data_IF_102623802797
#
_entry.id   IF_102623802797
#
_cell.length_a   1.000
_cell.length_b   1.000
_cell.length_c   1.000
_cell.angle_alpha   90.00
_cell.angle_beta   90.00
_cell.angle_gamma   90.00
#
_symmetry.space_group_name_H-M   'P 1'
#
loop_
_entity.id
_entity.type
_entity.pdbx_description
1 polymer ?
2 polymer ?
3 polymer ?
#
# COMPACT_ATOMS: atom_id res chain seq x y z
N UNK A 1 15.59 -14.22 -12.39
CA UNK A 1 14.48 -14.97 -11.84
C UNK A 1 14.79 -15.43 -10.41
N UNK A 2 13.75 -15.54 -9.60
CA UNK A 2 13.88 -15.97 -8.20
C UNK A 2 13.05 -17.23 -8.00
N UNK A 3 13.62 -18.20 -7.28
CA UNK A 3 12.96 -19.46 -6.99
C UNK A 3 12.48 -19.46 -5.55
N UNK A 4 11.22 -19.85 -5.35
CA UNK A 4 10.58 -19.81 -4.05
C UNK A 4 10.17 -21.23 -3.66
N UNK A 5 10.61 -21.67 -2.49
CA UNK A 5 10.60 -23.08 -2.14
C UNK A 5 9.78 -23.35 -0.88
N UNK A 6 9.20 -24.56 -0.82
CA UNK A 6 8.42 -24.95 0.39
C UNK A 6 9.05 -26.22 0.99
N UNK A 7 9.57 -26.13 2.22
CA UNK A 7 10.21 -27.27 2.89
C UNK A 7 9.23 -28.39 3.18
N UNK A 8 8.09 -28.16 3.86
CA UNK A 8 7.16 -29.28 4.11
C UNK A 8 6.39 -29.63 2.85
N UNK A 9 5.87 -30.86 2.83
CA UNK A 9 5.00 -31.33 1.76
C UNK A 9 3.59 -31.67 2.26
N UNK A 10 3.49 -32.42 3.36
CA UNK A 10 2.21 -32.74 3.97
C UNK A 10 2.42 -32.98 5.45
N UNK A 11 1.55 -32.39 6.27
CA UNK A 11 1.67 -32.48 7.72
C UNK A 11 0.36 -32.97 8.32
N UNK A 12 0.47 -33.59 9.50
CA UNK A 12 -0.68 -34.10 10.22
C UNK A 12 -0.50 -33.79 11.71
N UNK A 13 -1.58 -33.37 12.35
CA UNK A 13 -1.54 -33.00 13.76
C UNK A 13 -2.89 -33.32 14.39
N UNK A 14 -3.13 -32.77 15.58
CA UNK A 14 -4.35 -32.99 16.32
C UNK A 14 -5.00 -31.64 16.65
N UNK A 15 -6.16 -31.71 17.31
CA UNK A 15 -6.90 -30.50 17.66
C UNK A 15 -6.18 -29.68 18.73
N UNK A 16 -5.29 -30.31 19.49
CA UNK A 16 -4.52 -29.58 20.50
C UNK A 16 -3.03 -29.66 20.29
N UNK A 17 -2.62 -29.69 19.02
CA UNK A 17 -1.21 -29.78 18.66
C UNK A 17 -0.71 -28.42 18.22
N UNK A 18 0.55 -28.38 17.74
CA UNK A 18 1.16 -27.15 17.26
C UNK A 18 2.22 -27.51 16.24
N UNK A 19 2.08 -26.99 15.02
CA UNK A 19 3.01 -27.28 13.93
C UNK A 19 3.49 -25.97 13.33
N UNK A 20 4.63 -26.03 12.65
CA UNK A 20 5.24 -24.87 12.01
C UNK A 20 5.47 -25.16 10.54
N UNK A 21 4.98 -24.28 9.67
CA UNK A 21 5.20 -24.36 8.24
C UNK A 21 6.24 -23.32 7.86
N UNK A 22 7.30 -23.77 7.18
CA UNK A 22 8.41 -22.90 6.83
C UNK A 22 8.52 -22.77 5.32
N UNK A 23 8.97 -21.60 4.88
CA UNK A 23 9.13 -21.30 3.46
C UNK A 23 10.47 -20.60 3.27
N UNK A 24 11.29 -21.12 2.36
CA UNK A 24 12.64 -20.62 2.14
C UNK A 24 12.74 -19.97 0.77
N UNK A 25 13.30 -18.77 0.73
CA UNK A 25 13.49 -18.01 -0.50
C UNK A 25 14.94 -18.12 -0.94
N UNK A 26 15.15 -18.39 -2.22
CA UNK A 26 16.51 -18.56 -2.73
C UNK A 26 17.34 -17.29 -2.57
N UNK A 27 16.74 -16.14 -2.86
CA UNK A 27 17.41 -14.85 -2.74
C UNK A 27 16.72 -14.01 -1.68
N UNK A 28 17.47 -13.07 -1.11
CA UNK A 28 16.93 -12.23 -0.05
C UNK A 28 15.76 -11.39 -0.56
N UNK A 29 14.68 -11.38 0.20
CA UNK A 29 13.48 -10.62 -0.14
C UNK A 29 13.15 -9.55 0.89
N UNK A 30 13.93 -9.45 1.97
CA UNK A 30 13.82 -8.37 2.95
C UNK A 30 12.42 -8.28 3.56
N UNK A 31 12.02 -9.38 4.20
CA UNK A 31 10.81 -9.45 5.02
C UNK A 31 9.53 -9.21 4.22
N UNK A 32 9.59 -9.23 2.90
CA UNK A 32 8.40 -9.05 2.07
C UNK A 32 7.87 -10.40 1.60
N UNK A 33 7.20 -11.08 2.53
CA UNK A 33 6.57 -12.37 2.26
C UNK A 33 5.11 -12.29 2.67
N UNK A 34 4.26 -13.05 1.99
CA UNK A 34 2.85 -13.12 2.32
C UNK A 34 2.41 -14.57 2.41
N UNK A 35 1.44 -14.82 3.28
CA UNK A 35 0.89 -16.15 3.51
C UNK A 35 -0.60 -16.15 3.17
N UNK A 36 -1.04 -17.16 2.44
CA UNK A 36 -2.43 -17.28 2.01
C UNK A 36 -2.97 -18.64 2.41
N UNK A 37 -4.21 -18.66 2.88
CA UNK A 37 -4.91 -19.90 3.22
C UNK A 37 -5.93 -20.17 2.13
N UNK A 38 -5.64 -21.14 1.27
CA UNK A 38 -6.50 -21.47 0.13
C UNK A 38 -7.34 -22.68 0.49
N UNK A 39 -8.57 -22.42 0.95
CA UNK A 39 -9.51 -23.54 1.20
C UNK A 39 -9.91 -24.07 -0.18
N UNK A 40 -9.81 -25.38 -0.45
CA UNK A 40 -10.06 -25.92 -1.80
C UNK A 40 -11.48 -25.75 -2.29
N UNK A 41 -12.43 -25.44 -1.41
CA UNK A 41 -13.81 -25.30 -1.81
C UNK A 41 -14.27 -23.90 -2.15
N UNK A 42 -13.46 -22.88 -1.85
CA UNK A 42 -13.87 -21.50 -2.06
C UNK A 42 -12.63 -20.65 -2.33
N UNK A 43 -12.83 -19.32 -2.32
CA UNK A 43 -11.74 -18.41 -2.65
C UNK A 43 -10.69 -18.38 -1.55
N UNK A 44 -9.42 -18.19 -1.89
CA UNK A 44 -8.39 -18.11 -0.86
C UNK A 44 -8.48 -16.81 -0.07
N UNK A 45 -7.90 -16.83 1.12
CA UNK A 45 -7.84 -15.68 2.02
C UNK A 45 -6.40 -15.36 2.36
N UNK A 46 -6.19 -14.19 2.95
CA UNK A 46 -4.87 -13.75 3.38
C UNK A 46 -4.81 -13.77 4.90
N UNK A 47 -3.71 -14.28 5.44
CA UNK A 47 -3.49 -14.37 6.88
C UNK A 47 -2.48 -13.34 7.38
N UNK A 48 -1.28 -13.31 6.79
CA UNK A 48 -0.20 -12.43 7.24
C UNK A 48 0.41 -11.74 6.02
N UNK A 49 0.29 -10.42 5.96
CA UNK A 49 1.02 -9.63 4.98
C UNK A 49 2.30 -9.13 5.62
N UNK A 50 3.37 -9.07 4.83
CA UNK A 50 4.68 -8.76 5.38
C UNK A 50 5.19 -9.94 6.20
N UNK A 51 6.35 -9.72 6.82
CA UNK A 51 7.00 -10.79 7.56
C UNK A 51 6.15 -11.25 8.75
N UNK A 52 5.75 -10.30 9.60
CA UNK A 52 5.07 -10.65 10.85
C UNK A 52 3.95 -9.66 11.16
N UNK A 53 3.20 -9.24 10.14
CA UNK A 53 2.07 -8.35 10.31
C UNK A 53 0.79 -9.10 10.01
N UNK A 54 -0.13 -9.13 10.97
CA UNK A 54 -1.32 -9.97 10.92
C UNK A 54 -2.51 -9.13 10.47
N UNK A 55 -3.17 -9.58 9.39
CA UNK A 55 -4.27 -8.83 8.82
C UNK A 55 -5.49 -8.89 9.72
N UNK A 56 -6.24 -7.78 9.77
CA UNK A 56 -7.48 -7.75 10.53
C UNK A 56 -8.53 -8.65 9.91
N UNK A 57 -9.24 -9.38 10.75
CA UNK A 57 -10.31 -10.26 10.30
C UNK A 57 -10.03 -11.74 10.49
N UNK A 58 -8.83 -12.12 10.94
CA UNK A 58 -8.50 -13.52 11.18
C UNK A 58 -7.98 -13.64 12.61
N UNK A 59 -8.11 -14.81 13.24
CA UNK A 59 -7.69 -14.94 14.64
C UNK A 59 -6.20 -14.68 14.83
N UNK A 60 -5.85 -14.15 15.99
CA UNK A 60 -4.45 -13.87 16.35
C UNK A 60 -3.68 -15.12 16.74
N UNK A 61 -4.26 -16.31 16.56
CA UNK A 61 -3.55 -17.53 16.84
C UNK A 61 -2.35 -17.72 15.91
N UNK A 62 -2.51 -17.37 14.63
CA UNK A 62 -1.42 -17.47 13.68
C UNK A 62 -0.35 -16.43 13.98
N UNK A 63 0.90 -16.78 13.65
CA UNK A 63 2.02 -15.88 13.91
C UNK A 63 3.13 -16.21 12.91
N UNK A 64 3.66 -15.19 12.25
CA UNK A 64 4.73 -15.38 11.30
C UNK A 64 6.03 -14.76 11.74
N UNK A 65 7.14 -15.18 11.15
CA UNK A 65 8.45 -14.66 11.50
C UNK A 65 9.44 -15.04 10.41
N UNK A 66 10.51 -14.26 10.31
CA UNK A 66 11.58 -14.52 9.37
C UNK A 66 11.92 -13.30 8.55
N UNK A 67 13.14 -13.28 8.03
CA UNK A 67 13.60 -12.19 7.17
C UNK A 67 14.80 -12.69 6.37
N UNK A 68 15.02 -12.08 5.20
CA UNK A 68 16.13 -12.44 4.37
C UNK A 68 15.84 -13.61 3.45
N UNK A 69 16.36 -14.79 3.80
CA UNK A 69 16.15 -15.99 3.00
C UNK A 69 15.54 -17.14 3.81
N UNK A 70 15.04 -16.86 5.02
CA UNK A 70 14.44 -17.88 5.86
C UNK A 70 13.18 -17.32 6.49
N UNK A 71 12.08 -18.07 6.40
CA UNK A 71 10.80 -17.65 6.95
C UNK A 71 10.10 -18.86 7.57
N UNK A 72 9.15 -18.58 8.45
CA UNK A 72 8.41 -19.63 9.14
C UNK A 72 7.02 -19.14 9.50
N UNK A 73 6.06 -20.06 9.44
CA UNK A 73 4.69 -19.83 9.87
C UNK A 73 4.28 -20.93 10.84
N UNK A 74 3.59 -20.56 11.91
CA UNK A 74 3.20 -21.51 12.94
C UNK A 74 1.74 -21.34 13.30
N UNK A 75 1.09 -22.45 13.65
CA UNK A 75 -0.28 -22.46 14.13
C UNK A 75 -0.28 -23.07 15.53
N UNK A 76 -0.85 -22.34 16.49
CA UNK A 76 -0.72 -22.72 17.89
C UNK A 76 -1.63 -23.89 18.27
N UNK A 77 -2.78 -24.02 17.63
CA UNK A 77 -3.74 -25.03 18.08
C UNK A 77 -4.20 -25.98 16.98
N UNK A 78 -4.29 -25.51 15.73
CA UNK A 78 -4.85 -26.30 14.63
C UNK A 78 -6.29 -26.71 14.93
N UNK A 79 -7.15 -25.71 15.05
CA UNK A 79 -8.55 -25.93 15.38
C UNK A 79 -9.27 -26.57 14.19
N UNK A 80 -10.45 -27.18 14.42
CA UNK A 80 -11.11 -27.98 13.37
C UNK A 80 -11.55 -27.19 12.14
N UNK A 81 -11.23 -25.91 12.06
CA UNK A 81 -11.54 -25.11 10.88
C UNK A 81 -10.28 -24.65 10.14
N UNK A 82 -9.13 -25.27 10.43
CA UNK A 82 -7.85 -24.83 9.88
C UNK A 82 -7.29 -25.78 8.83
N UNK A 83 -8.07 -26.75 8.36
CA UNK A 83 -7.57 -27.69 7.36
C UNK A 83 -7.64 -27.02 5.99
N UNK A 84 -6.49 -26.72 5.40
CA UNK A 84 -6.42 -26.04 4.12
C UNK A 84 -4.98 -26.12 3.61
N UNK A 85 -4.76 -25.48 2.46
CA UNK A 85 -3.44 -25.40 1.84
C UNK A 85 -2.90 -23.99 2.00
N UNK A 86 -1.62 -23.88 2.34
CA UNK A 86 -0.98 -22.61 2.65
C UNK A 86 0.12 -22.33 1.64
N UNK A 87 0.13 -21.11 1.10
CA UNK A 87 1.09 -20.68 0.10
C UNK A 87 1.88 -19.48 0.61
N UNK A 88 3.16 -19.42 0.26
CA UNK A 88 4.02 -18.29 0.57
C UNK A 88 4.38 -17.56 -0.72
N UNK A 89 4.14 -16.24 -0.74
CA UNK A 89 4.34 -15.41 -1.93
C UNK A 89 5.33 -14.29 -1.63
N UNK A 90 6.28 -14.10 -2.54
CA UNK A 90 7.24 -13.01 -2.45
C UNK A 90 6.80 -11.86 -3.35
N UNK A 91 7.07 -10.63 -2.91
CA UNK A 91 6.72 -9.43 -3.66
C UNK A 91 7.88 -8.43 -3.64
N UNK A 92 9.08 -8.91 -3.96
CA UNK A 92 10.26 -8.00 -3.86
C UNK A 92 11.13 -8.09 -5.11
N UNK A 93 11.10 -9.21 -5.82
CA UNK A 93 12.00 -9.40 -6.95
C UNK A 93 11.31 -9.02 -8.26
N UNK A 94 12.10 -8.94 -9.33
CA UNK A 94 11.58 -8.52 -10.62
C UNK A 94 10.48 -9.43 -11.17
N UNK A 95 10.56 -10.76 -11.07
CA UNK A 95 9.40 -11.59 -11.43
C UNK A 95 8.25 -11.31 -10.49
N UNK A 96 7.15 -10.75 -10.99
CA UNK A 96 6.10 -10.23 -10.09
C UNK A 96 5.32 -11.36 -9.42
N UNK A 97 5.32 -11.35 -8.08
CA UNK A 97 4.42 -12.18 -7.28
C UNK A 97 4.60 -13.68 -7.59
N UNK A 98 5.79 -14.18 -7.28
CA UNK A 98 6.07 -15.60 -7.45
C UNK A 98 5.52 -16.37 -6.26
N UNK A 99 4.67 -17.36 -6.53
CA UNK A 99 4.07 -18.17 -5.48
C UNK A 99 4.87 -19.44 -5.26
N UNK A 100 4.94 -19.87 -4.00
CA UNK A 100 5.49 -21.17 -3.69
C UNK A 100 4.47 -22.27 -3.88
N UNK A 101 4.93 -23.51 -3.78
CA UNK A 101 4.05 -24.65 -3.91
C UNK A 101 3.13 -24.76 -2.70
N UNK A 102 2.19 -25.70 -2.77
CA UNK A 102 1.26 -25.89 -1.67
C UNK A 102 1.84 -26.69 -0.53
N UNK A 103 1.09 -26.72 0.57
CA UNK A 103 1.45 -27.52 1.74
C UNK A 103 0.14 -27.97 2.39
N UNK A 104 -0.29 -29.18 2.03
CA UNK A 104 -1.54 -29.71 2.55
C UNK A 104 -1.42 -30.03 4.04
N UNK A 105 -2.48 -29.76 4.79
CA UNK A 105 -2.51 -29.99 6.23
C UNK A 105 -3.80 -30.75 6.56
N UNK A 106 -3.67 -32.05 6.79
CA UNK A 106 -4.80 -32.90 7.17
C UNK A 106 -4.55 -33.38 8.60
N UNK A 107 -5.41 -32.96 9.53
CA UNK A 107 -5.27 -33.31 10.94
C UNK A 107 -5.88 -34.68 11.17
N UNK A 108 -5.11 -35.57 11.80
CA UNK A 108 -5.56 -36.92 12.10
C UNK A 108 -4.74 -37.53 13.23
N UNK B 1 -21.16 20.55 24.43
CA UNK B 1 -22.40 19.82 24.17
C UNK B 1 -22.34 19.11 22.83
N UNK B 2 -21.41 19.53 21.98
CA UNK B 2 -21.23 18.88 20.69
C UNK B 2 -20.55 17.54 20.87
N UNK B 3 -21.14 16.49 20.26
CA UNK B 3 -20.66 15.12 20.44
C UNK B 3 -20.70 14.42 19.08
N UNK B 4 -19.55 14.34 18.42
CA UNK B 4 -19.38 13.58 17.20
C UNK B 4 -17.88 13.39 16.96
N UNK B 5 -17.52 12.31 16.27
CA UNK B 5 -16.11 12.03 15.99
C UNK B 5 -15.70 12.71 14.69
N UNK B 6 -14.61 13.48 14.75
CA UNK B 6 -14.10 14.15 13.58
C UNK B 6 -13.21 13.20 12.76
N UNK B 7 -13.07 13.44 11.46
CA UNK B 7 -12.41 12.45 10.58
C UNK B 7 -10.88 12.48 10.59
N UNK B 8 -10.31 11.86 11.63
CA UNK B 8 -8.88 11.60 11.61
C UNK B 8 -8.54 10.45 10.68
N UNK B 9 -9.52 9.61 10.35
CA UNK B 9 -9.24 8.38 9.62
C UNK B 9 -8.86 8.56 8.17
N UNK B 10 -9.57 9.40 7.42
CA UNK B 10 -9.28 9.51 5.99
C UNK B 10 -8.06 10.37 5.73
N UNK B 11 -7.57 11.08 6.75
CA UNK B 11 -6.32 11.81 6.59
C UNK B 11 -5.12 10.95 7.00
N UNK B 12 -5.33 10.00 7.91
CA UNK B 12 -4.28 9.05 8.28
C UNK B 12 -4.31 7.79 7.41
N UNK B 13 -5.47 7.16 7.31
CA UNK B 13 -5.63 5.96 6.49
C UNK B 13 -6.02 6.29 5.06
N UNK B 14 -5.24 7.15 4.41
CA UNK B 14 -5.48 7.55 3.04
C UNK B 14 -4.65 6.67 2.09
N UNK B 15 -5.14 6.54 0.85
CA UNK B 15 -4.45 5.66 -0.14
C UNK B 15 -3.30 6.41 -0.82
N UNK B 16 -3.49 7.70 -1.15
CA UNK B 16 -2.44 8.46 -1.87
C UNK B 16 -2.24 9.83 -1.21
N UNK B 17 -1.00 10.17 -0.89
CA UNK B 17 -0.67 11.44 -0.27
C UNK B 17 -0.22 12.45 -1.32
N UNK B 18 -0.06 13.69 -0.90
CA UNK B 18 0.35 14.75 -1.80
C UNK B 18 1.88 14.84 -1.87
N UNK B 19 2.36 15.71 -2.75
CA UNK B 19 3.79 15.90 -2.92
C UNK B 19 4.34 16.81 -1.81
N UNK B 20 5.66 16.98 -1.83
CA UNK B 20 6.32 17.80 -0.82
C UNK B 20 5.98 19.27 -1.03
N UNK B 21 6.04 19.73 -2.28
CA UNK B 21 5.78 21.14 -2.58
C UNK B 21 4.30 21.45 -2.73
N UNK B 22 3.44 20.44 -2.70
CA UNK B 22 2.00 20.62 -2.83
C UNK B 22 1.28 19.94 -1.67
N UNK B 23 1.77 20.17 -0.45
CA UNK B 23 1.21 19.53 0.74
C UNK B 23 -0.23 19.97 0.95
N UNK B 24 -1.06 19.04 1.42
CA UNK B 24 -2.47 19.31 1.64
C UNK B 24 -2.69 19.93 3.02
N UNK B 25 -3.90 20.45 3.22
CA UNK B 25 -4.32 21.01 4.50
C UNK B 25 -5.81 20.76 4.68
N UNK B 26 -6.20 20.31 5.87
CA UNK B 26 -7.58 19.96 6.16
C UNK B 26 -8.04 20.68 7.42
N UNK B 27 -9.18 21.37 7.31
CA UNK B 27 -9.78 22.04 8.46
C UNK B 27 -10.45 21.02 9.38
N UNK B 28 -10.28 21.22 10.69
CA UNK B 28 -10.83 20.34 11.70
C UNK B 28 -11.49 21.19 12.77
N UNK B 29 -12.79 20.97 13.00
CA UNK B 29 -13.55 21.74 13.98
C UNK B 29 -14.77 20.95 14.41
N UNK B 30 -15.37 21.36 15.52
CA UNK B 30 -16.57 20.74 16.07
C UNK B 30 -16.32 19.26 16.35
N UNK B 31 -15.41 19.01 17.29
CA UNK B 31 -14.83 17.70 17.46
C UNK B 31 -14.88 17.27 18.92
N UNK B 32 -15.19 15.99 19.14
CA UNK B 32 -14.75 15.30 20.34
C UNK B 32 -13.55 14.47 19.93
N UNK B 33 -12.35 15.05 19.99
CA UNK B 33 -11.18 14.42 19.41
C UNK B 33 -10.49 13.51 20.42
N UNK B 34 -10.27 12.26 20.02
CA UNK B 34 -9.61 11.27 20.87
C UNK B 34 -8.22 11.02 20.28
N UNK B 35 -7.19 11.55 20.94
CA UNK B 35 -5.82 11.37 20.52
C UNK B 35 -5.14 10.16 21.15
N UNK B 36 -5.82 9.49 22.10
CA UNK B 36 -5.22 8.32 22.75
C UNK B 36 -5.06 7.16 21.77
N UNK B 37 -6.02 7.00 20.84
CA UNK B 37 -5.95 5.92 19.88
C UNK B 37 -4.77 6.11 18.93
N UNK B 38 -4.45 7.36 18.59
CA UNK B 38 -3.31 7.62 17.73
C UNK B 38 -2.00 7.40 18.48
N UNK B 39 -1.92 7.89 19.72
CA UNK B 39 -0.68 7.78 20.49
C UNK B 39 -0.35 6.32 20.81
N UNK B 40 -1.36 5.53 21.17
CA UNK B 40 -1.15 4.14 21.54
C UNK B 40 -0.76 3.26 20.36
N UNK B 41 -1.04 3.68 19.13
CA UNK B 41 -0.67 2.90 17.96
C UNK B 41 0.85 2.83 17.83
N UNK B 42 1.35 1.65 17.48
CA UNK B 42 2.77 1.41 17.31
C UNK B 42 3.21 1.50 15.85
N UNK B 43 2.33 1.92 14.96
CA UNK B 43 2.65 2.00 13.54
C UNK B 43 3.52 3.20 13.19
N UNK B 44 3.63 4.19 14.06
CA UNK B 44 4.37 5.41 13.79
C UNK B 44 5.80 5.26 14.32
N UNK B 45 6.78 5.40 13.42
CA UNK B 45 8.17 5.31 13.83
C UNK B 45 8.62 6.58 14.55
N UNK B 46 8.08 7.73 14.17
CA UNK B 46 8.43 9.00 14.78
C UNK B 46 7.16 9.68 15.27
N UNK B 47 7.18 10.14 16.53
CA UNK B 47 6.05 10.86 17.11
C UNK B 47 6.61 11.84 18.13
N UNK B 48 6.78 13.09 17.69
CA UNK B 48 7.37 14.14 18.52
C UNK B 48 6.45 15.36 18.52
N UNK B 49 6.09 15.82 19.72
CA UNK B 49 5.32 17.04 19.89
C UNK B 49 6.18 18.09 20.58
N UNK B 50 6.04 19.33 20.16
CA UNK B 50 6.85 20.44 20.66
C UNK B 50 5.99 21.34 21.52
N UNK B 51 6.27 21.35 22.82
CA UNK B 51 5.58 22.20 23.77
C UNK B 51 4.44 21.55 24.51
N UNK B 52 3.94 20.41 24.03
CA UNK B 52 2.82 19.71 24.64
C UNK B 52 3.19 18.25 24.84
N UNK B 53 2.94 17.73 26.04
CA UNK B 53 3.14 16.31 26.29
C UNK B 53 2.06 15.51 25.55
N UNK B 54 2.39 14.33 25.02
CA UNK B 54 1.41 13.63 24.17
C UNK B 54 0.24 13.04 24.94
N UNK B 55 0.43 12.65 26.20
CA UNK B 55 -0.65 12.05 26.96
C UNK B 55 -1.72 13.07 27.33
N UNK B 56 -1.37 14.35 27.35
CA UNK B 56 -2.26 15.39 27.84
C UNK B 56 -3.15 16.00 26.76
N UNK B 57 -3.11 15.48 25.54
CA UNK B 57 -3.98 16.03 24.49
C UNK B 57 -5.45 15.77 24.78
N UNK B 58 -5.76 14.88 25.72
CA UNK B 58 -7.15 14.50 25.95
C UNK B 58 -7.92 15.60 26.67
N UNK B 59 -7.31 16.25 27.67
CA UNK B 59 -8.05 17.23 28.46
C UNK B 59 -7.99 18.62 27.85
N UNK B 60 -7.12 18.83 26.88
CA UNK B 60 -6.97 20.14 26.27
C UNK B 60 -8.11 20.42 25.28
N UNK B 61 -8.43 21.69 25.12
CA UNK B 61 -9.43 22.14 24.16
C UNK B 61 -8.81 23.21 23.25
N UNK B 62 -9.01 23.04 21.94
CA UNK B 62 -8.45 23.94 20.94
C UNK B 62 -9.56 24.53 20.10
N UNK B 63 -9.28 25.66 19.46
CA UNK B 63 -10.24 26.28 18.56
C UNK B 63 -10.32 25.55 17.24
N UNK B 64 -9.21 25.52 16.49
CA UNK B 64 -9.13 24.83 15.21
C UNK B 64 -7.83 24.05 15.17
N UNK B 65 -7.83 22.99 14.37
CA UNK B 65 -6.67 22.12 14.20
C UNK B 65 -6.40 21.96 12.71
N UNK B 66 -5.13 22.10 12.32
CA UNK B 66 -4.72 21.96 10.93
C UNK B 66 -3.93 20.67 10.75
N UNK B 67 -4.29 19.88 9.75
CA UNK B 67 -3.60 18.64 9.42
C UNK B 67 -2.96 18.79 8.05
N UNK B 68 -1.63 18.63 8.00
CA UNK B 68 -0.87 18.72 6.76
C UNK B 68 -0.21 17.37 6.50
N UNK B 69 -0.41 16.85 5.30
CA UNK B 69 0.08 15.52 4.95
C UNK B 69 0.89 15.58 3.67
N UNK B 70 2.02 14.88 3.67
CA UNK B 70 2.88 14.75 2.50
C UNK B 70 3.80 13.55 2.72
N UNK B 71 4.63 13.27 1.72
CA UNK B 71 5.56 12.15 1.75
C UNK B 71 6.94 12.64 1.36
N UNK B 72 7.95 12.27 2.16
CA UNK B 72 9.32 12.74 1.99
C UNK B 72 10.26 11.55 2.06
N UNK B 73 11.56 11.84 1.99
CA UNK B 73 12.61 10.83 2.06
C UNK B 73 12.90 10.48 3.52
N UNK B 74 13.69 9.42 3.70
CA UNK B 74 14.01 8.98 5.05
C UNK B 74 14.92 9.93 5.80
N UNK B 75 15.99 10.39 5.16
CA UNK B 75 16.92 11.31 5.82
C UNK B 75 16.35 12.69 6.02
N UNK B 76 15.29 13.04 5.31
CA UNK B 76 14.74 14.38 5.35
C UNK B 76 13.74 14.60 6.47
N UNK B 77 13.47 13.58 7.29
CA UNK B 77 12.54 13.75 8.40
C UNK B 77 13.13 14.69 9.45
N UNK B 78 14.45 14.81 9.48
CA UNK B 78 15.13 15.71 10.45
C UNK B 78 14.77 17.16 10.13
N UNK B 79 14.47 17.45 8.87
CA UNK B 79 14.23 18.83 8.47
C UNK B 79 12.86 19.33 8.92
N UNK B 80 11.96 18.43 9.31
CA UNK B 80 10.64 18.84 9.78
C UNK B 80 10.73 19.10 11.28
N UNK B 81 11.14 20.30 11.64
CA UNK B 81 11.33 20.69 13.03
C UNK B 81 11.55 22.19 13.08
N UNK B 82 11.13 22.86 14.15
CA UNK B 82 11.36 24.31 14.24
C UNK B 82 12.84 24.65 14.24
N UNK B 83 13.18 25.77 13.62
CA UNK B 83 14.56 26.24 13.58
C UNK B 83 15.49 25.32 12.83
N UNK B 84 15.08 24.86 11.65
CA UNK B 84 15.88 23.98 10.83
C UNK B 84 16.00 24.53 9.41
N UNK B 85 17.10 24.20 8.74
CA UNK B 85 17.36 24.60 7.37
C UNK B 85 17.72 23.37 6.55
N UNK B 86 17.42 23.42 5.26
CA UNK B 86 17.70 22.30 4.38
C UNK B 86 17.03 22.51 3.05
N UNK B 87 17.21 21.52 2.17
CA UNK B 87 16.61 21.60 0.84
C UNK B 87 15.09 21.68 0.91
N UNK B 88 14.49 20.87 1.79
CA UNK B 88 13.04 20.93 1.96
C UNK B 88 12.65 22.03 2.93
N UNK B 89 13.42 22.22 4.00
CA UNK B 89 13.07 23.24 4.99
C UNK B 89 13.11 24.64 4.38
N UNK B 90 14.13 24.94 3.57
CA UNK B 90 14.26 26.27 3.00
C UNK B 90 13.31 26.50 1.82
N UNK B 91 13.05 25.46 1.03
CA UNK B 91 12.39 25.64 -0.27
C UNK B 91 11.00 25.01 -0.37
N UNK B 92 10.65 24.06 0.50
CA UNK B 92 9.40 23.33 0.35
C UNK B 92 8.45 23.55 1.51
N UNK B 93 8.90 23.32 2.75
CA UNK B 93 8.02 23.40 3.92
C UNK B 93 8.80 24.01 5.07
N UNK B 94 8.21 25.02 5.70
CA UNK B 94 8.86 25.75 6.79
C UNK B 94 7.97 25.74 8.03
N UNK B 95 8.58 25.47 9.19
CA UNK B 95 7.92 25.48 10.49
C UNK B 95 8.37 26.68 11.30
N UNK B 96 7.44 27.42 11.89
CA UNK B 96 7.82 28.59 12.69
C UNK B 96 8.55 28.18 13.96
N UNK B 97 9.33 29.13 14.48
CA UNK B 97 10.09 28.88 15.70
C UNK B 97 9.18 28.66 16.90
N UNK B 98 7.98 29.24 16.88
CA UNK B 98 6.99 29.09 17.94
C UNK B 98 5.91 28.07 17.58
N UNK B 99 6.26 27.04 16.82
CA UNK B 99 5.28 26.04 16.41
C UNK B 99 4.82 25.22 17.60
N UNK B 100 3.51 24.98 17.67
CA UNK B 100 2.90 24.15 18.70
C UNK B 100 2.08 23.05 18.04
N UNK B 101 2.41 21.82 18.37
CA UNK B 101 1.68 20.68 17.81
C UNK B 101 2.56 19.44 17.82
N UNK B 102 2.12 18.43 17.07
CA UNK B 102 2.80 17.15 17.00
C UNK B 102 3.19 16.85 15.56
N UNK B 103 4.24 16.06 15.41
CA UNK B 103 4.72 15.61 14.11
C UNK B 103 4.68 14.09 14.08
N UNK B 104 4.06 13.53 13.05
CA UNK B 104 3.87 12.09 12.93
C UNK B 104 4.47 11.63 11.61
N UNK B 105 5.28 10.58 11.65
CA UNK B 105 5.90 10.03 10.46
C UNK B 105 6.03 8.52 10.61
N UNK B 106 5.82 7.81 9.51
CA UNK B 106 5.97 6.36 9.50
C UNK B 106 6.42 5.91 8.12
N UNK B 107 7.12 4.78 8.08
CA UNK B 107 7.62 4.25 6.81
C UNK B 107 6.46 3.77 5.94
N UNK B 108 6.56 4.05 4.64
CA UNK B 108 5.52 3.70 3.68
C UNK B 108 6.14 3.06 2.44
N UNK B 109 7.04 2.10 2.66
CA UNK B 109 7.69 1.43 1.55
C UNK B 109 6.73 0.48 0.83
N UNK B 110 5.65 0.06 1.51
CA UNK B 110 4.74 -0.95 0.92
C UNK B 110 3.83 -0.32 -0.14
N UNK B 111 3.61 1.00 -0.10
CA UNK B 111 2.65 1.61 -1.02
C UNK B 111 3.31 2.58 -1.98
N UNK B 112 4.38 3.24 -1.55
CA UNK B 112 4.99 4.32 -2.32
C UNK B 112 6.29 3.88 -3.00
N UNK B 113 6.50 2.58 -3.18
CA UNK B 113 7.69 2.06 -3.83
C UNK B 113 7.27 1.19 -5.02
N UNK B 114 7.96 1.40 -6.14
CA UNK B 114 7.67 0.63 -7.38
C UNK B 114 9.01 0.10 -7.93
N UNK B 115 9.03 -1.13 -8.46
CA UNK B 115 10.27 -1.74 -8.93
C UNK B 115 10.88 -0.90 -10.06
N UNK B 116 10.04 -0.30 -10.89
CA UNK B 116 10.52 0.60 -11.92
C UNK B 116 10.75 2.02 -11.46
N UNK B 117 10.33 2.37 -10.25
CA UNK B 117 10.48 3.71 -9.74
C UNK B 117 9.17 4.47 -9.68
N UNK B 118 8.81 4.98 -8.51
CA UNK B 118 7.59 5.79 -8.35
C UNK B 118 7.94 7.26 -8.54
N UNK B 119 7.50 7.88 -9.61
CA UNK B 119 7.82 9.24 -9.99
C UNK B 119 6.63 10.20 -9.80
N UNK B 120 5.68 9.81 -8.94
CA UNK B 120 4.47 10.64 -8.72
C UNK B 120 4.72 11.67 -7.60
N UNK B 121 5.91 11.67 -7.02
CA UNK B 121 6.23 12.57 -5.92
C UNK B 121 7.35 13.52 -6.34
N UNK B 122 7.14 14.81 -6.11
CA UNK B 122 8.04 15.85 -6.59
C UNK B 122 8.49 16.73 -5.44
N UNK B 123 9.64 17.38 -5.60
CA UNK B 123 10.14 18.35 -4.65
C UNK B 123 10.98 19.39 -5.40
N UNK B 124 11.11 20.56 -4.78
CA UNK B 124 11.75 21.70 -5.43
C UNK B 124 13.23 21.76 -5.07
N UNK B 125 14.08 21.98 -6.07
CA UNK B 125 15.51 22.15 -5.87
C UNK B 125 15.94 23.62 -5.78
N UNK B 126 15.36 24.48 -6.61
CA UNK B 126 15.84 25.85 -6.76
C UNK B 126 14.69 26.83 -6.63
N UNK B 127 14.95 27.97 -5.98
CA UNK B 127 14.05 29.10 -5.98
C UNK B 127 14.86 30.34 -5.62
N UNK B 128 14.26 31.51 -5.85
CA UNK B 128 14.98 32.78 -5.68
C UNK B 128 15.41 32.99 -4.23
N UNK B 129 14.50 32.72 -3.29
CA UNK B 129 14.78 32.96 -1.88
C UNK B 129 13.92 32.05 -1.03
N UNK B 130 14.33 31.89 0.23
CA UNK B 130 13.59 31.02 1.14
C UNK B 130 12.19 31.57 1.39
N UNK B 131 11.24 30.66 1.61
CA UNK B 131 9.85 31.03 1.78
C UNK B 131 9.50 31.20 3.25
N UNK B 132 8.54 32.09 3.52
CA UNK B 132 8.11 32.37 4.87
C UNK B 132 7.35 31.16 5.44
N UNK B 133 7.31 31.02 6.76
CA UNK B 133 6.66 29.84 7.35
C UNK B 133 5.20 29.73 6.95
N UNK B 134 4.78 28.49 6.69
CA UNK B 134 3.38 28.15 6.40
C UNK B 134 2.87 28.87 5.14
N UNK B 135 3.54 28.59 4.02
CA UNK B 135 3.04 28.98 2.72
C UNK B 135 3.45 27.93 1.71
N UNK B 136 2.71 27.88 0.59
CA UNK B 136 2.91 26.90 -0.45
C UNK B 136 3.38 27.57 -1.73
N UNK B 137 4.31 26.93 -2.44
CA UNK B 137 4.76 27.37 -3.74
C UNK B 137 4.26 26.39 -4.79
N UNK B 138 3.47 26.90 -5.74
CA UNK B 138 2.86 26.05 -6.75
C UNK B 138 3.28 26.44 -8.17
N UNK B 139 3.65 27.69 -8.43
CA UNK B 139 4.08 28.08 -9.77
C UNK B 139 5.30 27.28 -10.19
N UNK B 140 5.31 26.88 -11.46
CA UNK B 140 6.36 26.04 -12.01
C UNK B 140 7.11 26.75 -13.13
N UNK B 141 7.40 28.03 -12.92
CA UNK B 141 8.19 28.77 -13.89
C UNK B 141 9.62 28.24 -13.91
N UNK B 142 10.25 28.35 -15.07
CA UNK B 142 11.60 27.80 -15.23
C UNK B 142 12.60 28.73 -14.57
N UNK B 143 13.51 28.15 -13.78
CA UNK B 143 14.30 28.93 -12.84
C UNK B 143 15.26 29.87 -13.57
N UNK B 144 15.63 30.95 -12.87
CA UNK B 144 16.57 31.96 -13.38
C UNK B 144 17.90 31.77 -12.66
N UNK B 145 18.76 30.92 -13.23
CA UNK B 145 20.09 30.70 -12.68
C UNK B 145 21.20 31.16 -13.62
N UNK B 146 20.90 32.06 -14.55
CA UNK B 146 21.86 32.51 -15.53
C UNK B 146 21.39 33.77 -16.23
N UNK B 147 22.10 34.11 -17.31
CA UNK B 147 21.87 35.35 -18.04
C UNK B 147 20.91 35.20 -19.22
N UNK B 148 21.02 34.14 -20.00
CA UNK B 148 20.21 34.02 -21.22
C UNK B 148 18.74 33.84 -20.86
N UNK B 149 17.82 34.48 -21.58
CA UNK B 149 16.40 34.39 -21.22
C UNK B 149 15.88 32.96 -21.33
N UNK B 150 14.65 32.77 -20.85
CA UNK B 150 13.99 31.47 -20.95
C UNK B 150 12.98 31.45 -22.10
N UNK B 151 12.02 32.37 -22.07
CA UNK B 151 10.95 32.42 -23.07
C UNK B 151 10.22 31.09 -23.19
N UNK B 152 10.03 30.42 -22.05
CA UNK B 152 9.37 29.13 -22.01
C UNK B 152 10.17 27.98 -22.58
N UNK B 153 11.49 28.12 -22.68
CA UNK B 153 12.36 27.10 -23.27
C UNK B 153 13.26 26.54 -22.18
N UNK B 154 13.37 25.22 -22.12
CA UNK B 154 14.24 24.58 -21.15
C UNK B 154 15.65 24.44 -21.70
N UNK B 155 16.63 24.80 -20.90
CA UNK B 155 18.03 24.72 -21.33
C UNK B 155 18.96 25.30 -20.28
N UNK B 156 20.16 25.66 -20.73
CA UNK B 156 21.10 26.29 -19.83
C UNK B 156 20.58 27.65 -19.39
N UNK B 157 20.87 28.01 -18.13
CA UNK B 157 20.37 29.23 -17.49
C UNK B 157 18.87 29.14 -17.21
N UNK B 158 18.25 28.05 -17.66
CA UNK B 158 16.82 27.82 -17.44
C UNK B 158 16.65 26.40 -16.88
N UNK B 159 16.77 26.27 -15.57
CA UNK B 159 16.71 24.97 -14.90
C UNK B 159 15.29 24.71 -14.41
N UNK B 160 14.79 23.50 -14.64
CA UNK B 160 13.48 23.14 -14.11
C UNK B 160 13.57 22.98 -12.60
N UNK B 161 12.71 23.65 -11.83
CA UNK B 161 12.87 23.63 -10.36
C UNK B 161 12.58 22.30 -9.70
N UNK B 162 11.67 21.49 -10.24
CA UNK B 162 11.15 20.31 -9.55
C UNK B 162 11.98 19.08 -9.89
N UNK B 163 12.15 18.21 -8.90
CA UNK B 163 12.85 16.94 -9.06
C UNK B 163 11.98 15.82 -8.53
N UNK B 164 12.17 14.61 -9.06
CA UNK B 164 11.37 13.45 -8.69
C UNK B 164 12.20 12.45 -7.91
N UNK B 165 11.63 11.95 -6.82
CA UNK B 165 12.28 10.89 -6.05
C UNK B 165 12.23 9.57 -6.81
N UNK B 166 13.36 8.87 -6.82
CA UNK B 166 13.42 7.56 -7.42
C UNK B 166 13.12 6.46 -6.42
N UNK B 167 11.87 6.38 -5.98
CA UNK B 167 11.49 5.44 -4.94
C UNK B 167 11.37 4.02 -5.49
N UNK B 168 12.21 3.13 -4.98
CA UNK B 168 12.20 1.72 -5.34
C UNK B 168 12.27 0.89 -4.06
N UNK B 169 11.70 -0.32 -4.07
CA UNK B 169 11.73 -1.14 -2.85
C UNK B 169 13.13 -1.56 -2.41
N UNK B 170 14.09 -1.50 -3.34
CA UNK B 170 15.46 -2.00 -3.05
C UNK B 170 16.39 -0.87 -2.54
N UNK B 171 15.82 0.32 -2.35
CA UNK B 171 16.61 1.49 -1.86
C UNK B 171 16.98 1.28 -0.39
N UNK B 172 18.05 1.92 0.06
CA UNK B 172 18.47 1.84 1.45
C UNK B 172 17.45 2.46 2.39
N UNK B 173 17.70 2.29 3.68
CA UNK B 173 16.78 2.76 4.70
C UNK B 173 16.61 4.27 4.60
N UNK B 174 17.70 4.99 4.32
CA UNK B 174 17.62 6.43 4.19
C UNK B 174 16.79 6.89 3.00
N UNK B 175 16.75 6.09 1.94
CA UNK B 175 16.04 6.46 0.73
C UNK B 175 14.60 5.94 0.70
N UNK B 176 14.14 5.27 1.75
CA UNK B 176 12.78 4.76 1.76
C UNK B 176 11.80 5.92 1.86
N UNK B 177 10.63 5.81 1.26
CA UNK B 177 9.61 6.86 1.42
C UNK B 177 9.03 6.83 2.83
N UNK B 178 8.67 8.02 3.32
CA UNK B 178 8.03 8.17 4.63
C UNK B 178 6.86 9.12 4.50
N UNK B 179 5.71 8.72 5.04
CA UNK B 179 4.53 9.57 5.06
C UNK B 179 4.52 10.39 6.35
N UNK B 180 4.38 11.70 6.22
CA UNK B 180 4.49 12.63 7.33
C UNK B 180 3.18 13.40 7.47
N UNK B 181 2.61 13.39 8.65
CA UNK B 181 1.42 14.18 8.97
C UNK B 181 1.75 15.03 10.19
N UNK B 182 1.58 16.34 10.06
CA UNK B 182 1.88 17.29 11.13
C UNK B 182 0.59 17.97 11.56
N UNK B 183 0.36 18.05 12.86
CA UNK B 183 -0.82 18.67 13.44
C UNK B 183 -0.40 19.95 14.16
N UNK B 184 -1.03 21.06 13.82
CA UNK B 184 -0.75 22.34 14.44
C UNK B 184 -1.98 22.81 15.22
N UNK B 185 -1.80 23.05 16.51
CA UNK B 185 -2.87 23.51 17.38
C UNK B 185 -2.69 24.99 17.66
N UNK B 186 -3.71 25.79 17.34
CA UNK B 186 -3.70 27.23 17.59
C UNK B 186 -4.81 27.56 18.56
N UNK B 187 -4.48 28.37 19.58
CA UNK B 187 -5.42 28.79 20.60
C UNK B 187 -5.38 30.31 20.72
N UNK B 188 -6.56 30.92 20.75
CA UNK B 188 -6.68 32.37 20.88
C UNK B 188 -8.07 32.68 21.44
N UNK B 189 -8.41 33.97 21.50
CA UNK B 189 -9.68 34.40 22.08
C UNK B 189 -10.84 34.09 21.14
N UNK B 190 -11.13 32.81 20.95
CA UNK B 190 -12.23 32.36 20.11
C UNK B 190 -12.90 31.17 20.79
N UNK B 191 -14.18 30.95 20.53
CA UNK B 191 -14.86 29.78 21.10
C UNK B 191 -14.26 28.48 20.56
N UNK B 192 -13.65 27.71 21.46
CA UNK B 192 -12.99 26.47 21.07
C UNK B 192 -14.01 25.48 20.52
N UNK B 193 -13.60 24.76 19.47
CA UNK B 193 -14.45 23.77 18.84
C UNK B 193 -13.89 22.35 18.89
N UNK B 194 -12.64 22.17 19.26
CA UNK B 194 -12.02 20.84 19.29
C UNK B 194 -11.67 20.50 20.74
N UNK B 195 -12.55 19.78 21.42
CA UNK B 195 -12.31 19.35 22.79
C UNK B 195 -12.08 17.84 22.84
N UNK B 196 -11.77 17.34 24.03
CA UNK B 196 -11.50 15.94 24.22
C UNK B 196 -12.66 15.19 24.85
N UNK B 197 -12.53 13.86 24.95
CA UNK B 197 -13.58 13.02 25.55
C UNK B 197 -13.68 13.17 27.07
N UNK B 198 -14.39 14.21 27.50
CA UNK B 198 -14.60 14.48 28.91
C UNK B 198 -16.08 14.67 29.17
N UNK B 199 -16.56 14.16 30.31
CA UNK B 199 -17.95 14.33 30.72
C UNK B 199 -18.03 15.55 31.62
N UNK B 200 -18.94 16.45 31.31
CA UNK B 200 -19.10 17.68 32.08
C UNK B 200 -19.78 17.40 33.42
N UNK C 1 -16.41 -8.20 3.47
CA UNK C 1 -17.62 -7.45 3.16
C UNK C 1 -17.64 -7.03 1.69
N UNK C 2 -16.53 -7.23 1.00
CA UNK C 2 -16.42 -6.92 -0.41
C UNK C 2 -16.83 -8.13 -1.22
N UNK C 3 -17.40 -7.90 -2.40
CA UNK C 3 -17.87 -8.96 -3.28
C UNK C 3 -17.14 -8.88 -4.62
N UNK C 4 -16.70 -10.01 -5.13
CA UNK C 4 -15.97 -10.10 -6.39
C UNK C 4 -16.48 -11.33 -7.14
N UNK C 5 -17.37 -11.12 -8.10
CA UNK C 5 -17.98 -12.20 -8.87
C UNK C 5 -17.57 -12.03 -10.33
N UNK C 6 -17.10 -13.12 -10.95
CA UNK C 6 -16.62 -13.11 -12.31
C UNK C 6 -17.61 -13.81 -13.24
N UNK C 7 -17.26 -13.83 -14.52
CA UNK C 7 -18.07 -14.47 -15.55
C UNK C 7 -17.17 -14.76 -16.75
N UNK C 8 -17.73 -15.47 -17.73
CA UNK C 8 -17.03 -15.74 -18.97
C UNK C 8 -16.37 -17.10 -19.07
N UNK C 9 -16.60 -18.00 -18.11
CA UNK C 9 -16.02 -19.33 -18.18
C UNK C 9 -16.86 -20.25 -19.05
N UNK C 10 -16.18 -21.05 -19.87
CA UNK C 10 -16.87 -21.95 -20.76
C UNK C 10 -15.92 -22.90 -21.46
N UNK C 11 -16.35 -23.35 -22.63
CA UNK C 11 -15.60 -24.29 -23.45
C UNK C 11 -15.33 -23.66 -24.81
N UNK C 12 -14.05 -23.53 -25.17
CA UNK C 12 -13.66 -22.96 -26.45
C UNK C 12 -12.54 -23.80 -27.06
N UNK C 13 -12.39 -23.66 -28.37
CA UNK C 13 -11.35 -24.36 -29.12
C UNK C 13 -10.02 -23.63 -28.98
N UNK C 14 -8.91 -24.31 -29.24
CA UNK C 14 -7.61 -23.63 -29.20
C UNK C 14 -7.54 -22.49 -30.21
N UNK C 15 -6.89 -21.40 -29.81
CA UNK C 15 -6.77 -20.24 -30.66
C UNK C 15 -7.97 -19.30 -30.66
N UNK C 16 -9.01 -19.62 -29.90
CA UNK C 16 -10.22 -18.82 -29.86
C UNK C 16 -10.25 -17.93 -28.62
N UNK C 17 -10.96 -16.81 -28.72
CA UNK C 17 -10.99 -15.79 -27.70
C UNK C 17 -12.29 -15.83 -26.90
N UNK C 18 -12.19 -15.40 -25.64
CA UNK C 18 -13.36 -15.26 -24.78
C UNK C 18 -13.08 -14.14 -23.79
N UNK C 19 -14.15 -13.56 -23.25
CA UNK C 19 -14.09 -12.28 -22.55
C UNK C 19 -14.55 -12.45 -21.10
N UNK C 20 -13.77 -11.90 -20.17
CA UNK C 20 -14.06 -11.97 -18.74
C UNK C 20 -14.53 -10.62 -18.20
N UNK C 21 -15.30 -10.69 -17.13
CA UNK C 21 -15.68 -9.52 -16.35
C UNK C 21 -15.57 -9.88 -14.87
N UNK C 22 -15.67 -8.87 -14.02
CA UNK C 22 -15.59 -9.08 -12.57
C UNK C 22 -16.20 -7.88 -11.89
N UNK C 23 -17.24 -8.11 -11.09
CA UNK C 23 -18.01 -7.04 -10.46
C UNK C 23 -17.54 -6.82 -9.03
N UNK C 24 -17.26 -5.56 -8.69
CA UNK C 24 -16.86 -5.16 -7.36
C UNK C 24 -17.91 -4.23 -6.78
N UNK C 25 -18.34 -4.51 -5.54
CA UNK C 25 -19.39 -3.73 -4.91
C UNK C 25 -19.11 -3.32 -3.47
N UNK C 26 -18.21 -4.00 -2.76
CA UNK C 26 -18.03 -3.75 -1.35
C UNK C 26 -17.02 -2.70 -0.96
N UNK C 27 -16.45 -1.96 -1.92
CA UNK C 27 -15.42 -0.97 -1.61
C UNK C 27 -15.46 0.11 -2.68
N UNK C 28 -14.48 1.01 -2.65
CA UNK C 28 -14.33 2.05 -3.65
C UNK C 28 -13.34 1.56 -4.73
N UNK C 29 -13.87 1.35 -5.93
CA UNK C 29 -13.09 0.77 -7.02
C UNK C 29 -12.19 1.77 -7.72
N UNK C 30 -12.35 3.07 -7.44
CA UNK C 30 -11.67 4.10 -8.20
C UNK C 30 -10.24 4.37 -7.73
N UNK C 31 -9.80 3.74 -6.63
CA UNK C 31 -8.46 4.06 -6.08
C UNK C 31 -7.71 2.80 -5.62
N UNK C 32 -7.92 1.66 -6.29
CA UNK C 32 -7.18 0.45 -5.97
C UNK C 32 -6.73 -0.23 -7.26
N UNK C 33 -5.64 -0.98 -7.14
CA UNK C 33 -5.16 -1.79 -8.25
C UNK C 33 -5.82 -3.16 -8.22
N UNK C 34 -5.94 -3.77 -9.39
CA UNK C 34 -6.59 -5.06 -9.54
C UNK C 34 -5.69 -6.02 -10.30
N UNK C 35 -5.80 -7.30 -9.97
CA UNK C 35 -4.95 -8.34 -10.54
C UNK C 35 -5.79 -9.53 -10.95
N UNK C 36 -5.22 -10.33 -11.85
CA UNK C 36 -5.80 -11.60 -12.28
C UNK C 36 -4.85 -12.72 -11.92
N UNK C 37 -5.38 -13.80 -11.33
CA UNK C 37 -4.58 -14.91 -10.86
C UNK C 37 -5.12 -16.20 -11.48
N UNK C 38 -4.20 -17.10 -11.81
CA UNK C 38 -4.51 -18.35 -12.49
C UNK C 38 -4.17 -19.53 -11.58
N UNK C 39 -5.10 -20.48 -11.49
CA UNK C 39 -4.92 -21.67 -10.67
C UNK C 39 -5.11 -22.90 -11.56
N UNK C 40 -4.02 -23.58 -11.86
CA UNK C 40 -4.09 -24.80 -12.65
C UNK C 40 -4.83 -25.89 -11.86
N UNK C 41 -5.52 -26.79 -12.56
CA UNK C 41 -6.26 -27.85 -11.83
C UNK C 41 -5.37 -28.72 -10.96
N UNK C 42 -4.11 -28.93 -11.34
CA UNK C 42 -3.22 -29.75 -10.56
C UNK C 42 -1.90 -29.08 -10.22
N UNK C 43 -1.94 -27.78 -9.97
CA UNK C 43 -0.74 -27.02 -9.63
C UNK C 43 -1.12 -25.87 -8.70
N UNK C 44 -0.17 -24.97 -8.46
CA UNK C 44 -0.37 -23.87 -7.54
C UNK C 44 -0.79 -22.58 -8.23
N UNK C 45 -0.85 -21.53 -7.42
CA UNK C 45 -1.25 -20.22 -7.91
C UNK C 45 -0.20 -19.65 -8.85
N UNK C 46 -0.65 -18.79 -9.77
CA UNK C 46 0.24 -18.12 -10.70
C UNK C 46 -0.35 -16.76 -11.06
N UNK C 47 0.51 -15.74 -11.08
CA UNK C 47 0.07 -14.39 -11.40
C UNK C 47 0.03 -14.18 -12.91
N UNK C 48 -0.99 -13.46 -13.37
CA UNK C 48 -1.23 -13.28 -14.81
C UNK C 48 -1.02 -11.82 -15.21
N UNK C 49 -1.81 -10.91 -14.66
CA UNK C 49 -1.79 -9.52 -15.11
C UNK C 49 -2.26 -8.62 -13.97
N UNK C 50 -2.01 -7.33 -14.13
CA UNK C 50 -2.46 -6.35 -13.17
C UNK C 50 -2.59 -4.98 -13.82
N UNK C 51 -3.48 -4.16 -13.25
CA UNK C 51 -3.70 -2.80 -13.73
C UNK C 51 -3.70 -1.87 -12.51
N UNK C 52 -3.34 -0.61 -12.77
CA UNK C 52 -3.22 0.37 -11.71
C UNK C 52 -4.59 0.93 -11.34
N UNK C 53 -4.60 1.88 -10.39
CA UNK C 53 -5.84 2.54 -10.01
C UNK C 53 -6.46 3.29 -11.18
N UNK C 54 -5.63 3.74 -12.11
CA UNK C 54 -6.08 4.27 -13.39
C UNK C 54 -5.30 3.57 -14.50
N UNK C 55 -5.82 3.68 -15.73
CA UNK C 55 -5.23 2.96 -16.85
C UNK C 55 -3.92 3.62 -17.30
N UNK C 56 -2.90 3.56 -16.45
CA UNK C 56 -1.60 4.16 -16.74
C UNK C 56 -0.51 3.11 -16.87
N UNK C 57 -0.32 2.28 -15.85
CA UNK C 57 0.72 1.25 -15.85
C UNK C 57 0.05 -0.12 -15.90
N UNK C 58 0.44 -0.92 -16.90
CA UNK C 58 -0.09 -2.26 -17.09
C UNK C 58 1.08 -3.22 -17.28
N UNK C 59 1.07 -4.32 -16.54
CA UNK C 59 2.10 -5.34 -16.64
C UNK C 59 1.46 -6.70 -16.88
N UNK C 60 2.20 -7.55 -17.61
CA UNK C 60 1.73 -8.88 -17.95
C UNK C 60 2.79 -9.90 -17.57
N UNK C 61 2.33 -11.12 -17.27
CA UNK C 61 3.26 -12.22 -17.03
C UNK C 61 3.97 -12.60 -18.33
N UNK C 62 5.14 -13.23 -18.17
CA UNK C 62 5.96 -13.56 -19.33
C UNK C 62 5.23 -14.53 -20.26
N UNK C 63 4.55 -15.53 -19.69
CA UNK C 63 3.90 -16.55 -20.50
C UNK C 63 2.63 -16.07 -21.18
N UNK C 64 2.11 -14.89 -20.81
CA UNK C 64 0.86 -14.40 -21.37
C UNK C 64 1.07 -13.06 -22.07
N UNK C 65 2.31 -12.71 -22.39
CA UNK C 65 2.58 -11.46 -23.08
C UNK C 65 2.09 -11.52 -24.53
N UNK C 66 1.51 -10.42 -25.00
CA UNK C 66 1.01 -10.35 -26.35
C UNK C 66 -0.25 -11.12 -26.63
N UNK C 67 -0.93 -11.61 -25.60
CA UNK C 67 -2.14 -12.41 -25.79
C UNK C 67 -3.30 -11.86 -24.96
N UNK C 68 -3.00 -11.25 -23.83
CA UNK C 68 -4.01 -10.77 -22.90
C UNK C 68 -4.01 -9.25 -22.88
N UNK C 69 -5.21 -8.66 -22.74
CA UNK C 69 -5.36 -7.20 -22.65
C UNK C 69 -6.33 -6.92 -21.52
N UNK C 70 -5.80 -6.56 -20.35
CA UNK C 70 -6.62 -6.26 -19.19
C UNK C 70 -7.13 -4.83 -19.29
N UNK C 71 -8.45 -4.67 -19.12
CA UNK C 71 -9.10 -3.38 -19.23
C UNK C 71 -9.63 -2.96 -17.85
N UNK C 72 -10.35 -1.84 -17.82
CA UNK C 72 -10.89 -1.31 -16.57
C UNK C 72 -12.01 -0.34 -16.89
N UNK C 73 -13.02 -0.32 -16.03
CA UNK C 73 -14.16 0.61 -16.16
C UNK C 73 -14.48 1.15 -14.77
N UNK C 74 -13.97 2.35 -14.47
CA UNK C 74 -14.17 2.93 -13.16
C UNK C 74 -15.58 3.47 -12.96
N UNK C 75 -16.35 3.61 -14.05
CA UNK C 75 -17.69 4.20 -13.94
C UNK C 75 -18.63 3.29 -13.16
N UNK C 76 -18.64 1.99 -13.49
CA UNK C 76 -19.59 1.04 -12.90
C UNK C 76 -18.91 -0.02 -12.05
N UNK C 77 -17.66 0.23 -11.63
CA UNK C 77 -16.93 -0.68 -10.75
C UNK C 77 -16.81 -2.08 -11.36
N UNK C 78 -16.14 -2.15 -12.51
CA UNK C 78 -15.99 -3.42 -13.22
C UNK C 78 -14.73 -3.38 -14.06
N UNK C 79 -13.94 -4.45 -13.99
CA UNK C 79 -12.75 -4.64 -14.81
C UNK C 79 -12.98 -5.80 -15.76
N UNK C 80 -12.08 -5.91 -16.74
CA UNK C 80 -12.22 -6.89 -17.81
C UNK C 80 -10.88 -7.57 -18.05
N UNK C 81 -10.91 -8.65 -18.84
CA UNK C 81 -9.69 -9.34 -19.24
C UNK C 81 -9.99 -10.07 -20.55
N UNK C 82 -9.43 -9.59 -21.65
CA UNK C 82 -9.64 -10.17 -22.97
C UNK C 82 -8.49 -11.13 -23.25
N UNK C 83 -8.79 -12.43 -23.34
CA UNK C 83 -7.80 -13.44 -23.65
C UNK C 83 -7.93 -13.83 -25.12
N UNK C 84 -6.83 -13.75 -25.86
CA UNK C 84 -6.79 -14.05 -27.28
C UNK C 84 -5.85 -15.21 -27.54
N UNK C 85 -6.19 -16.03 -28.54
CA UNK C 85 -5.38 -17.16 -28.97
C UNK C 85 -5.10 -18.12 -27.80
N UNK C 86 -6.18 -18.61 -27.21
CA UNK C 86 -6.07 -19.52 -26.08
C UNK C 86 -5.48 -20.87 -26.53
N UNK C 87 -4.63 -21.44 -25.69
CA UNK C 87 -4.05 -22.75 -25.91
C UNK C 87 -4.57 -23.72 -24.85
N UNK C 88 -4.15 -24.98 -24.98
CA UNK C 88 -4.66 -26.04 -24.11
C UNK C 88 -4.20 -25.89 -22.67
N UNK C 89 -3.09 -25.20 -22.42
CA UNK C 89 -2.60 -25.01 -21.05
C UNK C 89 -3.36 -23.93 -20.29
N UNK C 90 -4.26 -23.20 -20.96
CA UNK C 90 -5.01 -22.12 -20.34
C UNK C 90 -6.39 -22.58 -19.88
N UNK C 91 -6.53 -23.84 -19.48
CA UNK C 91 -7.79 -24.39 -19.00
C UNK C 91 -7.89 -24.37 -17.47
N UNK C 92 -7.29 -23.36 -16.85
CA UNK C 92 -7.18 -23.31 -15.40
C UNK C 92 -8.33 -22.49 -14.81
N UNK C 93 -8.24 -22.21 -13.50
CA UNK C 93 -9.24 -21.43 -12.78
C UNK C 93 -8.69 -20.03 -12.53
N UNK C 94 -9.48 -19.01 -12.88
CA UNK C 94 -9.03 -17.62 -12.84
C UNK C 94 -9.75 -16.87 -11.73
N UNK C 95 -8.98 -16.21 -10.87
CA UNK C 95 -9.51 -15.41 -9.79
C UNK C 95 -9.36 -13.91 -10.10
N UNK C 96 -10.18 -13.11 -9.41
CA UNK C 96 -10.20 -11.66 -9.58
C UNK C 96 -9.83 -11.05 -8.22
N UNK C 97 -8.55 -10.79 -8.02
CA UNK C 97 -8.03 -10.32 -6.75
C UNK C 97 -7.93 -8.80 -6.72
N UNK C 98 -7.76 -8.26 -5.52
CA UNK C 98 -7.65 -6.84 -5.28
C UNK C 98 -6.35 -6.52 -4.57
N UNK C 99 -5.68 -5.46 -4.99
CA UNK C 99 -4.42 -5.04 -4.41
C UNK C 99 -4.68 -4.07 -3.25
N UNK C 100 -3.76 -4.07 -2.27
CA UNK C 100 -3.89 -3.18 -1.08
C UNK C 100 -3.50 -1.74 -1.45
N UNK C 101 -2.55 -1.55 -2.39
CA UNK C 101 -2.12 -0.22 -2.78
C UNK C 101 -2.85 0.29 -4.00
N UNK C 102 -2.20 1.21 -4.72
CA UNK C 102 -2.82 1.79 -5.94
C UNK C 102 -1.96 1.48 -7.17
N UNK C 103 -0.82 0.81 -6.98
CA UNK C 103 0.09 0.54 -8.12
C UNK C 103 0.14 -0.97 -8.36
N UNK C 104 0.77 -1.38 -9.47
CA UNK C 104 0.82 -2.78 -9.86
C UNK C 104 1.97 -3.52 -9.18
N UNK C 105 3.19 -2.99 -9.36
CA UNK C 105 4.42 -3.65 -8.83
C UNK C 105 4.85 -2.99 -7.53
N UNK C 106 4.24 -3.40 -6.41
CA UNK C 106 4.52 -2.85 -5.10
C UNK C 106 4.66 -4.00 -4.12
N UNK C 107 5.35 -3.78 -2.99
CA UNK C 107 5.43 -4.82 -1.95
C UNK C 107 4.09 -5.13 -1.31
N UNK C 108 3.03 -4.45 -1.74
CA UNK C 108 1.68 -4.71 -1.22
C UNK C 108 1.15 -6.01 -1.81
N UNK C 109 0.49 -6.80 -0.98
CA UNK C 109 -0.01 -8.11 -1.37
C UNK C 109 -1.44 -8.00 -1.89
N UNK C 110 -2.09 -9.15 -2.09
CA UNK C 110 -3.46 -9.22 -2.57
C UNK C 110 -4.36 -9.54 -1.37
N UNK C 111 -5.17 -8.57 -0.96
CA UNK C 111 -5.90 -8.70 0.30
C UNK C 111 -7.20 -9.48 0.16
N UNK C 112 -7.99 -9.19 -0.86
CA UNK C 112 -9.29 -9.83 -1.05
C UNK C 112 -9.37 -10.48 -2.42
N UNK C 113 -9.93 -11.68 -2.46
CA UNK C 113 -10.08 -12.47 -3.68
C UNK C 113 -11.57 -12.71 -3.93
N UNK C 114 -11.85 -13.52 -4.95
CA UNK C 114 -13.22 -13.90 -5.27
C UNK C 114 -13.24 -15.29 -5.86
N UNK C 115 -14.41 -15.93 -5.77
CA UNK C 115 -14.57 -17.27 -6.32
C UNK C 115 -14.33 -17.26 -7.82
N UNK C 116 -13.49 -18.18 -8.29
CA UNK C 116 -13.06 -18.17 -9.67
C UNK C 116 -14.12 -18.68 -10.62
N UNK C 117 -13.83 -18.49 -11.92
CA UNK C 117 -14.66 -19.01 -13.00
C UNK C 117 -13.81 -19.93 -13.85
N UNK C 118 -14.22 -21.19 -13.95
CA UNK C 118 -13.40 -22.21 -14.61
C UNK C 118 -13.59 -22.14 -16.12
N UNK C 119 -12.47 -22.22 -16.84
CA UNK C 119 -12.47 -22.22 -18.30
C UNK C 119 -11.80 -23.50 -18.79
N UNK C 120 -12.26 -23.98 -19.95
CA UNK C 120 -11.69 -25.16 -20.58
C UNK C 120 -11.34 -24.86 -22.02
N UNK C 121 -10.18 -25.34 -22.45
CA UNK C 121 -9.73 -25.20 -23.84
C UNK C 121 -9.61 -26.61 -24.41
N UNK C 122 -10.67 -27.09 -25.05
CA UNK C 122 -10.68 -28.42 -25.62
C UNK C 122 -11.80 -28.50 -26.65
N UNK C 123 -11.78 -29.58 -27.42
CA UNK C 123 -12.79 -29.84 -28.46
C UNK C 123 -13.64 -31.01 -27.99
#
# INVERSE_FOLDING_TARGET
>A
DIQMTQSPSSLSASVGDRVTITCRASQSISSYLNWFQHKPGKAPKLLIYGASSLQSGVPSRFSGSGSGTDFTLTISSLQPEDFATYYCQQSYSTPPYTFGQGTKLEIK
>B
NITNLCPFGEVFNATRFASVYAWNRKRISNCVADYSVLYNSASFSTFKCYGVSPTKLNDLCFTNVYADSFVIRGDEVRQIAPGQTGKIADYNYKLPDDFTGCVIAWNSNNLDSKVGGNYNYLYRLFRKSNLKPFERDISTEIYQAGSTPCNGVEGFNCYFPLQSYGFQPTNGVGYQPYRVVVLSFELLHAPATVCGPKKS
>C
EVQLVESGGGLVQPGRSLRLSCAASGFTFDDYAMHWVRQAPGKGLEWVSGISWNSDSIDYADSVKGRFTISRDNAKNSLYLQMNSLRAEDTALYYCAKDRGYEILTPASFDYWGQGTLVTVSS
#
